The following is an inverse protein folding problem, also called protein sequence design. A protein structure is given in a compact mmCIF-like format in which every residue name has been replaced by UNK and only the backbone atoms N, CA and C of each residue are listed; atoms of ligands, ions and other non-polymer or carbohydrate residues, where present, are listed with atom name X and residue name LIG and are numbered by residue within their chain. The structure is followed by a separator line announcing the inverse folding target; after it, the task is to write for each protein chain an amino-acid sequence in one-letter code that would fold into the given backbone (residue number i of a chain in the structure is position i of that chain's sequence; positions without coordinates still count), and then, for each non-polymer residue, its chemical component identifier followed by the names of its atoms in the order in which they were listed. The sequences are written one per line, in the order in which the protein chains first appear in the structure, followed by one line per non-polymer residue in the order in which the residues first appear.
data_IF_017666486585
#
_entry.id   IF_017666486585
#
_cell.length_a   1.000
_cell.length_b   1.000
_cell.length_c   1.000
_cell.angle_alpha   90.00
_cell.angle_beta   90.00
_cell.angle_gamma   90.00
#
_symmetry.space_group_name_H-M   'P 1'
#
loop_
_entity.id
_entity.type
_entity.pdbx_description
1 polymer ?
#
# COMPACT_ATOMS: atom_id res chain seq x y z
N UNK A 1 1.78 5.46 -14.42
CA UNK A 1 0.18 5.14 -14.06
C UNK A 1 0.32 3.70 -14.27
N UNK A 2 0.29 3.14 -15.92
CA UNK A 2 0.50 1.83 -16.56
C UNK A 2 1.07 1.06 -15.99
N UNK A 3 2.66 1.40 -15.61
CA UNK A 3 3.55 0.52 -15.14
C UNK A 3 3.37 -0.08 -13.62
N UNK A 4 2.77 0.75 -12.74
CA UNK A 4 2.56 0.35 -11.56
C UNK A 4 0.90 -0.52 -11.49
N UNK A 5 0.20 -0.49 -12.93
CA UNK A 5 -1.16 -1.45 -12.77
C UNK A 5 -0.74 -2.78 -12.94
N UNK A 6 -0.16 -2.57 -14.21
CA UNK A 6 0.88 -3.83 -14.52
C UNK A 6 1.40 -4.73 -13.62
N UNK A 7 2.36 -3.86 -12.75
CA UNK A 7 2.87 -4.48 -11.49
C UNK A 7 2.30 -5.01 -10.73
N UNK A 8 1.11 -4.26 -10.29
CA UNK A 8 0.13 -4.81 -9.46
C UNK A 8 -1.20 -6.40 -9.97
N UNK A 9 -1.20 -6.44 -11.53
CA UNK A 9 -1.60 -7.22 -12.11
C UNK A 9 -0.70 -8.40 -11.87
N UNK A 10 0.87 -8.06 -11.79
CA UNK A 10 1.36 -9.28 -12.02
C UNK A 10 1.48 -10.25 -10.37
N UNK A 11 1.08 -9.35 -9.29
CA UNK A 11 1.24 -10.00 -7.93
C UNK A 11 0.44 -10.95 -7.91
N UNK A 12 0.89 -11.86 -7.43
CA UNK A 12 0.00 -12.91 -6.73
C UNK A 12 -0.95 -12.70 -5.40
N UNK A 13 -2.86 -12.88 -5.94
CA UNK A 13 -3.75 -12.81 -5.31
C UNK A 13 -3.45 -12.51 -4.00
N UNK A 14 -2.81 -12.94 -2.95
CA UNK A 14 -2.51 -12.99 -2.14
C UNK A 14 -1.65 -11.01 -1.72
N UNK A 15 -0.84 -10.95 -2.36
CA UNK A 15 -0.10 -9.59 -2.44
C UNK A 15 -1.49 -8.42 -2.86
N UNK A 16 -2.13 -8.24 -3.60
CA UNK A 16 -2.87 -8.04 -3.87
C UNK A 16 -4.02 -7.30 -3.17
N UNK A 17 -4.66 -8.07 -2.49
CA UNK A 17 -5.29 -8.20 -1.45
C UNK A 17 -4.81 -7.23 -0.09
N UNK A 18 -3.05 -7.63 -0.02
CA UNK A 18 -2.70 -6.37 1.13
C UNK A 18 -2.63 -5.22 0.55
N UNK A 19 -2.18 -4.84 -0.90
CA UNK A 19 -2.27 -3.56 -1.02
C UNK A 19 -3.43 -3.06 -0.91
N UNK A 20 -4.46 -3.55 -1.69
CA UNK A 20 -6.09 -3.08 -1.61
C UNK A 20 -6.43 -2.90 -0.45
N UNK A 21 -6.24 -3.81 0.57
CA UNK A 21 -6.23 -3.15 2.29
C UNK A 21 -5.38 -2.45 2.38
N UNK A 22 -4.51 -1.84 2.31
CA UNK A 22 -3.65 -0.93 2.26
C UNK A 22 -4.17 0.09 2.11
N UNK A 23 -4.30 0.29 1.09
CA UNK A 23 -5.25 1.45 0.17
C UNK A 23 -6.55 2.07 0.76
N UNK A 24 -7.00 0.68 1.02
CA UNK A 24 -8.20 1.36 2.06
C UNK A 24 -8.09 2.11 3.23
N UNK A 25 -7.19 1.11 4.06
CA UNK A 25 -7.22 2.06 5.14
C UNK A 25 -6.21 3.19 5.03
N UNK A 26 -5.49 3.05 4.32
CA UNK A 26 -4.66 4.58 4.27
C UNK A 26 -5.56 5.67 4.18
N UNK A 27 -6.34 5.45 2.68
CA UNK A 27 -7.30 6.42 2.26
C UNK A 27 -8.60 6.77 3.65
N UNK A 28 -9.18 5.82 4.26
CA UNK A 28 -10.01 6.35 5.32
C UNK A 28 -9.23 6.64 6.73
N UNK A 29 -7.91 6.67 6.56
CA UNK A 29 -7.07 7.18 7.74
C UNK A 29 -7.09 8.96 7.27
N UNK A 30 -6.84 9.35 6.19
CA UNK A 30 -6.55 10.26 5.52
C UNK A 30 -7.91 11.28 5.56
N UNK A 31 -9.12 10.34 5.40
CA UNK A 31 -10.32 10.94 5.15
C UNK A 31 -10.47 11.23 6.55
N UNK A 32 -10.60 10.24 7.17
CA UNK A 32 -10.50 10.57 8.91
C UNK A 32 -9.69 11.91 9.65
N UNK A 33 -8.53 12.11 9.18
CA UNK A 33 -7.71 13.14 9.40
C UNK A 33 -8.04 14.71 8.97
N UNK A 34 -8.51 14.58 7.56
CA UNK A 34 -8.48 15.30 7.24
C UNK A 34 -10.29 16.24 7.63
N UNK A 35 -11.55 15.06 8.06
CA UNK A 35 -12.79 15.88 8.86
C UNK A 35 -12.25 15.83 9.78
N UNK A 36 -11.38 15.36 10.97
CA UNK A 36 -10.96 15.82 12.38
C UNK A 36 -9.83 16.58 12.56
N UNK A 37 -9.26 17.21 11.24
CA UNK A 37 -7.91 18.45 10.94
C UNK A 37 -6.89 17.67 12.30
N UNK A 38 -6.98 16.46 12.51
CA UNK A 38 -5.65 15.25 12.97
C UNK A 38 -4.54 15.11 11.99
N UNK A 39 -3.13 16.09 12.45
CA UNK A 39 -2.07 15.47 11.54
C UNK A 39 -1.90 13.93 12.24
N UNK A 40 -1.99 13.55 13.26
CA UNK A 40 -1.61 12.35 13.36
C UNK A 40 -2.83 10.77 12.39
N UNK A 41 -4.13 11.39 11.83
CA UNK A 41 -4.57 10.55 11.10
C UNK A 41 -3.86 10.46 9.66
N UNK A 42 -3.35 11.84 9.50
CA UNK A 42 -2.99 12.08 7.74
C UNK A 42 -1.28 11.32 8.03
N UNK A 43 -0.38 11.30 9.16
CA UNK A 43 0.48 10.44 8.76
C UNK A 43 0.51 9.01 8.62
N UNK A 44 -0.42 8.71 10.02
CA UNK A 44 -0.93 7.14 9.37
C UNK A 44 -1.19 6.77 7.98
N UNK A 45 -1.97 7.67 7.27
CA UNK A 45 -2.88 7.75 5.92
C UNK A 45 -1.23 7.55 4.75
N UNK A 46 -0.78 8.65 4.76
CA UNK A 46 -0.16 8.76 4.24
C UNK A 46 1.28 7.53 4.51
N UNK A 47 1.62 6.87 5.55
CA UNK A 47 2.74 6.04 5.95
C UNK A 47 1.97 4.48 5.36
N UNK A 48 0.98 4.01 5.45
CA UNK A 48 0.40 3.18 4.93
C UNK A 48 -0.01 2.97 3.15
N UNK A 49 -0.37 4.10 2.87
CA UNK A 49 -0.08 4.57 1.04
C UNK A 49 1.19 4.53 0.51
N UNK A 50 2.38 4.66 1.41
CA UNK A 50 3.45 4.87 0.77
C UNK A 50 4.37 3.31 1.28
N UNK A 51 4.23 2.79 2.33
CA UNK A 51 4.75 1.54 3.01
C UNK A 51 4.24 0.57 2.70
N UNK A 52 3.34 0.15 2.30
CA UNK A 52 2.53 -1.19 1.73
C UNK A 52 2.97 -1.64 0.48
N UNK A 53 2.90 -0.72 -0.48
CA UNK A 53 3.39 -1.06 -1.81
C UNK A 53 5.09 -1.22 -1.41
N UNK A 54 5.73 -0.12 -0.84
CA UNK A 54 6.86 -0.88 -0.65
C UNK A 54 7.52 -2.12 -0.14
N UNK A 55 7.03 -2.27 1.23
CA UNK A 55 7.04 -3.81 1.49
C UNK A 55 6.40 -5.24 1.00
N UNK A 56 5.60 -4.65 -0.11
CA UNK A 56 4.62 -5.59 -1.18
C UNK A 56 5.95 -5.86 -2.18
N UNK A 57 6.80 -5.17 -2.62
CA UNK A 57 7.65 -4.65 -3.82
C UNK A 57 9.23 -5.40 -3.20
N UNK A 58 9.11 -5.45 -1.74
CA UNK A 58 10.89 -6.01 -1.55
C UNK A 58 10.29 -7.27 -0.93
N UNK A 59 8.89 -8.13 -0.59
CA UNK A 59 8.38 -9.16 -0.35
C UNK A 59 8.60 -9.87 -1.48
N UNK A 60 8.28 -9.89 -2.21
CA UNK A 60 8.02 -10.05 -3.68
C UNK A 60 9.12 -10.22 -5.01
N UNK A 61 10.65 -9.48 -4.42
CA UNK A 61 11.86 -9.27 -4.98
C UNK A 61 12.65 -10.17 -4.05
N UNK A 62 11.69 -11.05 -2.96
CA UNK A 62 12.53 -12.22 -2.03
C UNK A 62 12.14 -13.20 -2.44
N UNK A 63 10.79 -13.42 -2.74
CA UNK A 63 10.23 -14.47 -3.94
C UNK A 63 10.87 -14.68 -4.48
N UNK A 64 11.72 -14.08 -5.94
CA UNK A 64 12.02 -13.69 -7.51
C UNK A 64 13.57 -14.34 -7.09
N UNK A 65 13.89 -14.35 -6.28
CA UNK A 65 15.50 -14.49 -5.82
C UNK A 65 15.70 -16.27 -5.37
N UNK A 66 15.35 -17.08 -5.54
CA UNK A 66 16.11 -18.89 -5.22
C UNK A 66 17.26 -18.34 -5.08
N UNK A 67 18.29 -18.17 -4.08
CA UNK A 67 19.84 -18.85 -3.97
C UNK A 67 19.79 -20.75 -3.82
#
# INVERSE_FOLDING_TARGET
MEKYVLWFAKLGRFYQILVALALFVGLAAVGTGVGTSNPAFLAVGAFWLLVAPAMVWLATRQETDPR
#
